data_IF_552319024921
#
_entry.id   IF_552319024921
#
_cell.length_a   1.000
_cell.length_b   1.000
_cell.length_c   1.000
_cell.angle_alpha   90.00
_cell.angle_beta   90.00
_cell.angle_gamma   90.00
#
_symmetry.space_group_name_H-M   'P 1'
#
loop_
_entity.id
_entity.type
_entity.pdbx_description
1 polymer ?
#
# COMPACT_ATOMS: atom_id res chain seq x y z
N UNK A 1 11.23 -1.87 12.15
CA UNK A 1 10.23 -1.76 11.46
C UNK A 1 9.10 -0.29 12.09
N UNK A 2 9.26 -0.38 13.73
CA UNK A 2 8.29 0.74 14.65
C UNK A 2 9.21 1.97 13.82
N UNK A 3 10.23 2.40 14.17
CA UNK A 3 11.21 3.63 13.96
C UNK A 3 11.12 4.37 12.71
N UNK A 4 10.74 3.42 11.69
CA UNK A 4 10.40 3.41 10.04
C UNK A 4 8.88 3.90 9.88
N UNK A 5 8.42 3.33 10.55
CA UNK A 5 6.88 3.56 9.98
C UNK A 5 6.77 4.90 10.96
N UNK A 6 7.21 5.19 12.46
CA UNK A 6 7.46 6.31 13.11
C UNK A 6 7.48 7.87 11.64
N UNK A 7 8.61 7.32 11.44
CA UNK A 7 9.72 8.21 10.65
C UNK A 7 8.81 8.60 9.24
N UNK A 8 8.29 7.81 8.60
CA UNK A 8 7.26 7.90 7.21
C UNK A 8 5.78 8.72 8.02
N UNK A 9 5.72 8.56 8.63
CA UNK A 9 4.45 9.37 9.04
C UNK A 9 4.69 10.41 9.34
N UNK A 10 5.43 10.73 10.15
CA UNK A 10 6.09 12.30 10.37
C UNK A 10 6.23 12.71 8.81
N UNK A 11 6.46 12.55 7.58
CA UNK A 11 6.90 12.81 6.53
C UNK A 11 5.49 12.74 5.85
N UNK A 12 4.32 12.58 6.64
CA UNK A 12 2.93 12.30 5.60
C UNK A 12 3.23 11.50 4.52
N UNK A 13 3.83 10.53 4.51
CA UNK A 13 3.86 8.75 3.91
C UNK A 13 3.16 7.55 4.94
N UNK A 14 1.87 7.43 6.09
CA UNK A 14 1.95 6.85 6.91
C UNK A 14 2.10 5.63 5.81
N UNK A 15 2.88 4.43 6.43
CA UNK A 15 2.96 2.83 6.17
C UNK A 15 2.04 2.46 6.61
N UNK A 16 0.61 1.29 6.46
CA UNK A 16 0.10 0.83 6.44
C UNK A 16 -0.17 -0.82 6.45
N UNK A 17 0.54 -1.17 5.44
CA UNK A 17 0.92 -2.62 5.84
C UNK A 17 2.52 -3.06 5.62
N UNK A 18 3.07 -3.76 6.07
CA UNK A 18 4.57 -4.64 5.56
C UNK A 18 4.14 -6.28 5.56
N UNK A 19 5.05 -6.27 3.74
CA UNK A 19 5.09 -7.85 3.72
C UNK A 19 6.15 -8.93 4.49
N UNK A 20 5.61 -9.16 5.39
CA UNK A 20 6.59 -10.26 6.00
C UNK A 20 6.80 -11.42 5.48
N UNK A 21 8.08 -12.26 5.38
CA UNK A 21 8.58 -13.25 4.45
C UNK A 21 8.19 -14.42 5.07
N UNK A 22 7.29 -15.42 4.39
CA UNK A 22 6.53 -16.34 4.70
C UNK A 22 5.49 -16.31 5.85
N UNK A 23 5.27 -15.43 6.21
CA UNK A 23 3.48 -14.97 6.78
C UNK A 23 2.53 -14.02 5.85
N UNK A 24 3.44 -13.33 4.89
CA UNK A 24 2.30 -12.34 4.01
C UNK A 24 1.81 -11.28 4.76
N UNK A 25 1.25 -10.53 4.44
CA UNK A 25 1.15 -8.93 4.42
C UNK A 25 0.35 -9.10 6.21
N UNK A 26 1.16 -7.75 6.74
CA UNK A 26 0.61 -7.41 8.22
C UNK A 26 0.19 -6.10 8.01
N UNK A 27 -1.29 -5.61 8.51
CA UNK A 27 -2.08 -4.62 7.53
C UNK A 27 -2.41 -3.65 9.66
N UNK A 28 -2.36 -2.44 9.19
CA UNK A 28 -3.07 -2.03 10.57
C UNK A 28 -3.66 -0.59 9.88
N UNK A 29 -4.74 -0.19 10.69
CA UNK A 29 -5.31 1.03 10.75
C UNK A 29 -5.68 1.59 12.15
N UNK A 30 -6.43 2.53 12.20
CA UNK A 30 -7.26 2.99 13.41
C UNK A 30 -8.63 2.20 13.60
N UNK A 31 -8.82 1.68 12.98
CA UNK A 31 -9.93 0.51 13.00
C UNK A 31 -9.49 -0.62 12.42
N UNK A 32 -10.52 -1.86 12.85
CA UNK A 32 -10.79 -3.48 12.37
C UNK A 32 -11.19 -3.06 10.49
N UNK A 33 -12.08 -2.63 10.53
CA UNK A 33 -13.07 -2.70 9.46
C UNK A 33 -12.05 -1.73 8.23
N UNK A 34 -11.70 -0.13 8.45
CA UNK A 34 -10.43 0.01 7.62
C UNK A 34 -9.05 -0.97 7.13
N UNK A 35 -9.01 -1.56 8.57
CA UNK A 35 -7.23 -2.67 8.40
C UNK A 35 -8.06 -3.85 6.98
N UNK A 36 -8.93 -4.47 7.23
CA UNK A 36 -9.58 -4.93 6.55
C UNK A 36 -9.89 -4.68 5.38
N UNK A 37 -10.21 -3.61 4.82
CA UNK A 37 -10.60 -2.99 4.05
C UNK A 37 -9.21 -2.73 3.09
N UNK A 38 -8.03 -2.63 3.45
CA UNK A 38 -6.62 -2.03 3.05
C UNK A 38 -6.17 -3.34 2.56
N UNK A 39 -6.32 -4.16 3.63
CA UNK A 39 -5.83 -6.04 3.80
C UNK A 39 -6.60 -6.72 2.05
N UNK A 40 -8.28 -6.48 1.94
CA UNK A 40 -8.35 -7.00 0.63
C UNK A 40 -8.22 -6.29 -0.65
N UNK A 41 -8.32 -4.97 -0.46
CA UNK A 41 -7.54 -4.47 -1.59
C UNK A 41 -6.07 -4.92 -2.26
N UNK A 42 -5.08 -4.94 -0.84
CA UNK A 42 -4.10 -5.64 -1.29
C UNK A 42 -4.06 -7.29 -1.72
N UNK A 43 -4.73 -7.99 -1.48
CA UNK A 43 -5.02 -9.31 -1.31
C UNK A 43 -5.10 -9.57 -3.17
N UNK A 44 -6.62 -8.81 -3.43
CA UNK A 44 -6.53 -8.40 -5.15
C UNK A 44 -5.84 -8.20 -5.84
N UNK A 45 -4.89 -6.97 -5.49
CA UNK A 45 -3.52 -6.73 -6.31
C UNK A 45 -2.70 -7.61 -6.43
N UNK A 46 -2.72 -8.60 -5.28
CA UNK A 46 -1.63 -9.66 -5.56
C UNK A 46 -2.44 -10.80 -6.38
N UNK A 47 -3.63 -10.79 -6.21
CA UNK A 47 -4.17 -12.11 -7.39
C UNK A 47 -4.24 -11.32 -8.63
N UNK A 48 -4.56 -10.30 -8.88
CA UNK A 48 -4.11 -9.83 -10.62
C UNK A 48 -2.66 -9.97 -10.83
N UNK A 49 -1.87 -9.70 -10.37
CA UNK A 49 -0.75 -10.18 -10.36
C UNK A 49 -0.20 -11.23 -10.51
N UNK A 50 -0.70 -12.40 -9.63
CA UNK A 50 -0.24 -13.80 -9.84
C UNK A 50 -0.92 -14.65 -11.31
N UNK A 51 -2.50 -13.85 -11.46
CA UNK A 51 -2.97 -14.09 -12.62
C UNK A 51 -2.17 -13.41 -14.08
N UNK A 52 -1.82 -12.23 -14.08
CA UNK A 52 -1.17 -11.80 -15.10
C UNK A 52 0.38 -12.31 -15.99
N UNK A 53 0.52 -13.35 -14.98
CA UNK A 53 1.82 -13.86 -16.02
C UNK A 53 3.28 -12.86 -15.48
N UNK A 54 3.29 -11.68 -15.75
CA UNK A 54 4.22 -10.98 -15.73
C UNK A 54 3.56 -9.32 -14.98
N UNK A 55 4.91 -9.01 -14.18
CA UNK A 55 4.46 -7.06 -13.38
C UNK A 55 4.00 -6.35 -14.12
N UNK A 56 2.64 -5.70 -14.59
CA UNK A 56 2.59 -4.42 -15.23
C UNK A 56 3.55 -3.19 -15.24
N UNK A 57 3.66 -2.55 -16.62
CA UNK A 57 4.57 -1.86 -16.18
C UNK A 57 4.25 -0.61 -14.91
N UNK A 58 5.47 -0.05 -14.63
CA UNK A 58 5.32 0.86 -12.91
C UNK A 58 4.90 2.43 -13.87
N UNK A 59 4.16 2.70 -12.89
CA UNK A 59 3.83 4.18 -13.18
C UNK A 59 4.74 5.07 -13.31
N UNK A 60 4.90 6.16 -13.73
CA UNK A 60 6.00 7.05 -13.63
C UNK A 60 5.58 8.29 -12.99
N UNK A 61 6.40 8.96 -12.50
CA UNK A 61 6.46 10.39 -11.37
C UNK A 61 5.19 10.58 -12.00
N UNK A 62 5.38 11.66 -12.95
CA UNK A 62 3.98 12.42 -13.22
C UNK A 62 2.90 11.89 -13.51
N UNK A 63 2.54 10.61 -13.51
CA UNK A 63 1.59 9.32 -13.43
C UNK A 63 1.23 9.50 -11.69
N UNK A 64 2.06 8.86 -11.18
CA UNK A 64 1.72 9.30 -9.94
C UNK A 64 1.14 10.42 -9.05
N UNK A 65 1.82 11.62 -9.62
CA UNK A 65 1.58 12.69 -9.05
C UNK A 65 -0.23 13.25 -9.49
N UNK A 66 -0.38 12.72 -10.89
CA UNK A 66 -1.67 13.04 -11.27
C UNK A 66 -2.96 12.52 -10.15
N UNK A 67 -2.58 11.11 -9.85
CA UNK A 67 -3.12 10.55 -9.34
C UNK A 67 -3.32 10.74 -7.46
N UNK A 68 -2.20 11.38 -7.03
CA UNK A 68 -2.73 12.37 -6.00
C UNK A 68 -3.04 13.74 -6.07
N UNK A 69 -2.97 14.12 -6.93
CA UNK A 69 -3.88 15.77 -6.94
C UNK A 69 -5.07 15.27 -7.34
N UNK A 70 -5.68 14.38 -7.68
CA UNK A 70 -6.87 13.99 -8.03
C UNK A 70 -7.78 13.34 -7.15
N UNK A 71 -6.82 12.26 -6.01
CA UNK A 71 -7.56 11.24 -5.09
C UNK A 71 -7.00 12.03 -3.49
N UNK A 72 -6.26 13.59 -3.44
CA UNK A 72 -6.00 13.74 -2.35
C UNK A 72 -5.00 13.29 -1.31
N UNK A 73 -4.27 12.02 -2.00
CA UNK A 73 -3.63 10.89 -1.69
C UNK A 73 -2.19 11.42 -0.99
N UNK A 74 -1.93 11.36 0.01
CA UNK A 74 -0.80 10.92 0.77
C UNK A 74 -0.05 9.79 1.07
N UNK A 75 0.87 9.92 0.43
CA UNK A 75 1.77 8.86 0.35
C UNK A 75 3.20 9.10 -0.44
#
# INVERSE_FOLDING_TARGET
VAQTITRYGQQGKPIRAVMLARLGPNVWHDSPAAAMAALEELEESARLLALGGAPPESLTAPQIDDLRQVFGARW
#
